data_IF_813045644722
#
_entry.id   IF_813045644722
#
_cell.length_a   1.000
_cell.length_b   1.000
_cell.length_c   1.000
_cell.angle_alpha   90.00
_cell.angle_beta   90.00
_cell.angle_gamma   90.00
#
_symmetry.space_group_name_H-M   'P 1'
#
loop_
_entity.id
_entity.type
_entity.pdbx_description
1 polymer ?
#
# COMPACT_ATOMS: atom_id res chain seq x y z
N UNK A 1 -14.42 32.13 -32.68
CA UNK A 1 -13.14 32.31 -31.86
C UNK A 1 -12.02 33.15 -32.75
N UNK A 2 -11.40 34.11 -32.57
CA UNK A 2 -10.73 34.57 -33.02
C UNK A 2 -9.36 35.16 -32.46
N UNK A 3 -8.14 34.47 -33.42
CA UNK A 3 -6.92 35.00 -32.09
C UNK A 3 -6.32 35.89 -32.84
N UNK A 4 -6.76 36.84 -32.27
CA UNK A 4 -5.74 38.43 -32.75
C UNK A 4 -4.48 38.61 -32.18
N UNK A 5 -3.62 37.84 -32.50
CA UNK A 5 -1.78 37.75 -32.63
C UNK A 5 -1.58 39.24 -33.37
N UNK A 6 -0.88 40.38 -32.42
CA UNK A 6 -0.24 41.48 -32.82
C UNK A 6 1.24 41.25 -32.68
N UNK A 7 1.65 41.33 -33.96
CA UNK A 7 3.29 40.72 -34.57
C UNK A 7 3.60 42.13 -34.65
N UNK A 8 4.34 42.79 -33.84
CA UNK A 8 5.30 44.08 -34.53
C UNK A 8 7.03 43.51 -35.54
N UNK A 9 7.04 43.64 -36.49
CA UNK A 9 7.70 43.18 -36.87
C UNK A 9 9.08 44.63 -37.29
N UNK A 10 9.96 45.22 -36.61
CA UNK A 10 11.04 45.69 -36.94
C UNK A 10 11.80 45.07 -37.93
N UNK A 11 12.62 46.12 -39.48
CA UNK A 11 13.37 45.88 -40.17
C UNK A 11 14.13 47.29 -40.34
N UNK A 12 15.53 47.03 -40.13
CA UNK A 12 16.19 48.15 -40.31
C UNK A 12 17.35 47.33 -41.62
N UNK A 13 17.51 48.37 -42.68
CA UNK A 13 18.14 48.00 -43.80
C UNK A 13 19.40 49.35 -43.94
N UNK A 14 20.53 49.08 -44.27
CA UNK A 14 21.35 50.15 -44.02
C UNK A 14 21.73 49.96 -45.33
N UNK A 15 21.96 50.99 -46.04
CA UNK A 15 22.62 50.75 -47.73
C UNK A 15 23.44 51.90 -47.41
N UNK A 16 24.69 51.12 -47.77
CA UNK A 16 25.57 52.41 -48.11
C UNK A 16 26.34 52.28 -49.84
N UNK A 17 26.64 52.70 -50.71
CA UNK A 17 26.50 52.87 -51.86
C UNK A 17 27.80 53.00 -52.62
N UNK A 18 28.41 51.81 -52.80
CA UNK A 18 29.41 51.46 -54.13
C UNK A 18 29.89 50.42 -53.25
N UNK A 19 29.34 49.34 -54.65
CA UNK A 19 29.57 47.41 -54.15
C UNK A 19 29.07 46.99 -53.19
N UNK A 20 28.39 47.26 -52.42
CA UNK A 20 28.05 46.62 -50.80
C UNK A 20 27.48 45.92 -50.20
N UNK A 21 27.62 44.79 -49.65
CA UNK A 21 27.38 43.74 -48.68
C UNK A 21 26.11 44.33 -48.13
N UNK A 22 24.64 43.86 -48.03
CA UNK A 22 22.96 44.64 -47.84
C UNK A 22 23.59 43.62 -46.68
N UNK A 23 23.09 44.20 -45.52
CA UNK A 23 22.36 43.27 -43.83
C UNK A 23 21.41 43.75 -43.54
N UNK A 24 20.88 42.88 -43.33
CA UNK A 24 19.15 42.74 -42.87
C UNK A 24 19.18 42.26 -41.57
N UNK A 25 18.94 43.20 -40.31
CA UNK A 25 18.40 42.40 -39.49
C UNK A 25 16.75 43.02 -38.99
N UNK A 26 16.16 41.54 -38.25
CA UNK A 26 14.80 41.34 -37.72
C UNK A 26 14.87 41.51 -36.60
N UNK A 27 13.99 41.57 -35.84
CA UNK A 27 13.81 41.72 -35.03
C UNK A 27 12.35 41.56 -35.03
N UNK A 28 11.29 39.85 -34.18
CA UNK A 28 9.83 39.85 -34.06
C UNK A 28 9.61 39.83 -32.96
N UNK A 29 8.86 40.41 -32.36
CA UNK A 29 7.58 40.36 -31.28
C UNK A 29 6.55 40.07 -31.37
N UNK A 30 6.44 38.38 -30.88
CA UNK A 30 4.55 37.93 -30.56
C UNK A 30 3.73 38.17 -29.46
N UNK A 31 3.05 38.45 -29.71
CA UNK A 31 2.24 38.27 -28.29
C UNK A 31 0.56 38.13 -29.13
N UNK A 32 -0.17 37.28 -27.62
CA UNK A 32 -1.66 36.55 -28.24
C UNK A 32 -2.35 36.94 -27.02
N UNK A 33 -3.14 37.57 -26.58
CA UNK A 33 -4.49 37.53 -25.74
C UNK A 33 -5.65 37.29 -25.99
N UNK A 34 -6.44 36.75 -25.41
CA UNK A 34 -7.60 36.13 -25.91
C UNK A 34 -8.76 36.48 -24.48
N UNK A 35 -9.65 37.65 -24.74
CA UNK A 35 -10.69 38.01 -24.21
C UNK A 35 -10.90 36.90 -23.42
N UNK A 36 -11.40 36.72 -22.16
CA UNK A 36 -11.85 35.75 -21.62
C UNK A 36 -13.60 36.09 -21.26
N UNK A 37 -14.13 35.67 -22.86
CA UNK A 37 -15.86 36.78 -22.06
C UNK A 37 -17.01 35.41 -21.82
N UNK A 38 -16.51 33.90 -21.74
CA UNK A 38 -17.35 32.92 -21.61
C UNK A 38 -17.25 32.05 -20.64
N UNK A 39 -16.01 32.61 -19.55
CA UNK A 39 -15.11 32.16 -18.77
C UNK A 39 -14.13 30.73 -19.37
N UNK A 40 -13.72 30.53 -19.89
CA UNK A 40 -13.29 29.18 -20.39
C UNK A 40 -11.88 29.34 -20.14
N UNK A 41 -11.18 30.27 -19.73
CA UNK A 41 -9.87 30.04 -18.74
C UNK A 41 -9.90 29.88 -17.60
N UNK A 42 -11.43 30.54 -16.76
CA UNK A 42 -11.20 30.32 -15.32
C UNK A 42 -12.01 28.90 -15.68
N UNK A 43 -12.98 28.87 -15.76
CA UNK A 43 -13.16 27.12 -15.96
C UNK A 43 -12.15 26.30 -16.26
N UNK A 44 -11.09 26.51 -16.81
CA UNK A 44 -10.02 25.31 -16.81
C UNK A 44 -8.78 25.68 -15.92
N UNK A 45 -8.52 26.67 -15.11
CA UNK A 45 -8.00 27.15 -13.63
C UNK A 45 -9.28 26.29 -13.16
N UNK A 46 -10.22 26.55 -12.85
CA UNK A 46 -11.06 25.52 -11.72
C UNK A 46 -11.17 24.04 -11.97
N UNK A 47 -11.00 23.56 -12.99
CA UNK A 47 -11.29 21.85 -13.42
C UNK A 47 -9.28 21.98 -12.83
N UNK A 48 -8.32 22.50 -13.34
CA UNK A 48 -7.08 21.84 -12.74
C UNK A 48 -6.78 22.05 -11.19
N UNK A 49 -7.34 23.15 -11.06
CA UNK A 49 -7.56 23.20 -9.25
C UNK A 49 -8.52 22.22 -8.69
N UNK A 50 -9.59 21.71 -9.09
CA UNK A 50 -10.34 20.51 -8.99
C UNK A 50 -9.54 19.47 -8.98
N UNK A 51 -8.80 19.08 -10.19
CA UNK A 51 -7.99 18.04 -10.52
C UNK A 51 -6.88 17.79 -9.32
N UNK A 52 -5.90 18.73 -9.21
CA UNK A 52 -4.72 18.55 -7.63
C UNK A 52 -5.53 18.26 -6.39
N UNK A 53 -6.76 19.02 -5.91
CA UNK A 53 -7.43 18.93 -5.13
C UNK A 53 -7.74 17.13 -5.17
N UNK A 54 -8.16 16.42 -6.31
CA UNK A 54 -8.76 15.14 -6.01
C UNK A 54 -7.92 14.21 -5.91
N UNK A 55 -6.05 14.33 -6.35
CA UNK A 55 -4.72 13.81 -6.35
C UNK A 55 -4.26 13.62 -4.91
N UNK A 56 -4.40 15.29 -4.30
CA UNK A 56 -4.25 15.22 -2.93
C UNK A 56 -5.18 14.42 -1.82
N UNK A 57 -6.40 13.95 -2.30
CA UNK A 57 -7.54 13.24 -1.66
C UNK A 57 -7.17 11.72 -1.71
N UNK A 58 -6.91 11.53 -2.91
CA UNK A 58 -6.38 10.15 -3.17
C UNK A 58 -4.89 9.48 -2.49
N UNK A 59 -4.05 10.36 -2.34
CA UNK A 59 -2.67 10.03 -1.90
C UNK A 59 -3.10 10.13 -0.34
N UNK A 60 -4.23 10.95 0.07
CA UNK A 60 -4.38 10.38 1.53
C UNK A 60 -5.27 9.07 1.68
N UNK A 61 -5.47 9.15 1.14
CA UNK A 61 -6.81 7.45 1.14
C UNK A 61 -5.55 6.33 0.39
N UNK A 62 -4.84 6.43 -0.31
CA UNK A 62 -3.14 5.39 -0.32
C UNK A 62 -2.69 5.20 0.94
N UNK A 63 -2.08 6.30 1.54
CA UNK A 63 -1.65 6.56 2.84
C UNK A 63 -2.50 5.76 3.84
N UNK A 64 -3.72 6.13 4.15
CA UNK A 64 -4.53 5.23 5.00
C UNK A 64 -4.73 4.14 5.01
N UNK A 65 -4.65 3.22 3.38
CA UNK A 65 -4.96 1.75 3.10
C UNK A 65 -3.84 1.29 3.34
N UNK A 66 -2.89 1.73 2.89
CA UNK A 66 -1.48 1.10 3.33
C UNK A 66 -1.07 1.11 4.82
N UNK A 67 -1.14 2.75 5.66
CA UNK A 67 -1.09 1.78 7.13
C UNK A 67 -1.83 0.82 7.71
N UNK A 68 -3.45 1.09 7.16
CA UNK A 68 -4.25 -0.27 7.87
C UNK A 68 -3.92 -1.76 7.07
N UNK A 69 -2.88 -1.65 6.12
CA UNK A 69 -2.39 -3.25 6.08
C UNK A 69 -1.65 -3.53 6.78
N UNK A 70 -0.51 -2.42 6.93
CA UNK A 70 0.72 -2.80 7.76
C UNK A 70 0.19 -2.94 9.01
N UNK A 71 -1.04 -2.23 9.62
CA UNK A 71 -1.38 -2.85 11.14
C UNK A 71 -2.32 -4.30 11.06
N UNK A 72 -3.02 -4.36 9.89
CA UNK A 72 -3.85 -5.42 10.38
C UNK A 72 -2.75 -6.60 9.62
N UNK A 73 -1.64 -7.00 8.95
CA UNK A 73 -0.23 -8.10 8.27
C UNK A 73 0.79 -7.77 9.77
N UNK A 74 0.70 -6.66 10.77
CA UNK A 74 1.48 -6.64 11.79
C UNK A 74 0.74 -7.94 12.84
N UNK A 75 -0.32 -7.37 13.45
CA UNK A 75 -1.55 -8.24 14.14
C UNK A 75 -1.28 -9.49 13.56
N UNK A 76 -1.83 -9.90 12.80
CA UNK A 76 -1.89 -10.84 11.98
C UNK A 76 -0.46 -11.79 11.86
N UNK A 77 0.10 -11.68 11.92
CA UNK A 77 2.12 -12.40 12.42
C UNK A 77 2.18 -12.33 13.84
N UNK A 78 2.13 -11.34 14.70
CA UNK A 78 1.92 -11.58 15.98
C UNK A 78 0.63 -13.00 16.50
N UNK A 79 -0.50 -13.11 15.49
CA UNK A 79 -1.04 -13.80 16.04
C UNK A 79 -0.42 -15.33 15.53
N UNK A 80 0.42 -15.35 14.67
CA UNK A 80 1.12 -16.72 14.08
C UNK A 80 2.19 -17.26 15.17
N UNK A 81 2.89 -15.55 15.92
CA UNK A 81 3.99 -16.02 17.35
C UNK A 81 3.24 -16.65 18.21
N UNK A 82 2.03 -16.58 18.22
CA UNK A 82 1.69 -17.08 19.33
C UNK A 82 0.89 -18.66 19.09
N UNK A 83 0.16 -18.81 18.19
CA UNK A 83 -0.07 -19.98 17.61
C UNK A 83 0.93 -21.18 17.11
N UNK A 84 2.36 -20.76 16.64
CA UNK A 84 3.41 -21.21 16.79
C UNK A 84 4.16 -21.53 18.11
N UNK A 85 4.17 -21.10 18.84
CA UNK A 85 4.04 -21.33 20.50
C UNK A 85 3.47 -22.13 21.03
N UNK A 86 1.94 -22.14 20.82
CA UNK A 86 1.35 -23.07 21.31
C UNK A 86 1.57 -24.11 20.71
N UNK A 87 1.75 -24.45 18.97
CA UNK A 87 1.66 -25.56 18.63
C UNK A 87 3.22 -26.24 18.86
N UNK A 88 4.08 -25.94 19.07
CA UNK A 88 5.24 -26.38 19.27
C UNK A 88 5.21 -26.78 21.32
N UNK A 89 4.49 -26.48 21.97
CA UNK A 89 3.93 -26.99 23.53
C UNK A 89 2.99 -28.43 23.23
N UNK A 90 2.09 -28.30 21.90
CA UNK A 90 1.25 -29.59 21.75
C UNK A 90 2.34 -30.46 20.98
N UNK A 91 3.39 -30.32 20.21
CA UNK A 91 3.91 -31.15 19.66
C UNK A 91 4.91 -31.82 20.55
N UNK A 92 5.45 -31.16 21.74
CA UNK A 92 6.42 -31.55 22.89
C UNK A 92 5.22 -32.81 23.39
N UNK A 93 4.13 -32.41 23.74
CA UNK A 93 3.02 -33.29 24.46
C UNK A 93 2.83 -34.01 23.41
N UNK A 94 2.32 -34.46 22.51
CA UNK A 94 2.16 -35.47 21.54
C UNK A 94 3.14 -36.44 21.57
N UNK A 95 4.47 -35.69 21.01
CA UNK A 95 5.56 -36.82 21.38
C UNK A 95 6.00 -37.51 22.50
N UNK A 96 5.82 -36.99 23.82
CA UNK A 96 6.06 -37.89 24.77
C UNK A 96 4.71 -38.97 25.05
N UNK A 97 3.75 -38.30 24.72
CA UNK A 97 2.18 -39.64 24.69
C UNK A 97 2.71 -40.73 23.77
N UNK A 98 3.27 -40.52 22.57
CA UNK A 98 3.48 -41.30 21.52
C UNK A 98 4.55 -42.47 21.90
N UNK A 99 5.40 -41.38 22.74
CA UNK A 99 6.88 -42.99 23.29
C UNK A 99 5.97 -43.54 24.25
N UNK A 100 5.52 -43.03 25.03
CA UNK A 100 4.69 -43.46 25.98
C UNK A 100 4.02 -44.84 25.69
N UNK A 101 3.21 -44.80 24.31
CA UNK A 101 2.15 -45.68 23.78
C UNK A 101 2.75 -46.72 22.83
N UNK A 102 4.09 -46.45 22.67
CA UNK A 102 4.87 -47.27 21.46
C UNK A 102 5.61 -48.33 22.95
N UNK A 103 6.08 -47.75 23.94
CA UNK A 103 6.66 -48.44 24.71
C UNK A 103 5.47 -49.66 25.23
N UNK A 104 4.43 -49.57 25.84
CA UNK A 104 3.17 -50.20 26.34
C UNK A 104 2.94 -50.95 24.76
N UNK A 105 2.94 -50.52 23.47
CA UNK A 105 2.27 -51.26 22.29
C UNK A 105 3.60 -52.67 22.23
N UNK A 106 5.36 -52.48 22.50
CA UNK A 106 6.20 -53.08 22.54
C UNK A 106 6.24 -54.26 23.59
N UNK A 107 5.37 -54.10 24.68
CA UNK A 107 4.71 -54.67 26.18
C UNK A 107 3.61 -55.69 25.77
N UNK A 108 3.10 -55.60 24.54
CA UNK A 108 1.61 -55.94 24.06
C UNK A 108 0.47 -55.83 25.20
N UNK A 109 0.83 -54.57 25.66
CA UNK A 109 -0.24 -53.83 26.57
C UNK A 109 -1.51 -52.61 26.17
N UNK A 110 -1.23 -52.38 24.37
CA UNK A 110 -2.18 -51.58 23.98
C UNK A 110 -2.09 -52.83 22.52
N UNK A 111 -3.13 -52.17 21.54
CA UNK A 111 -3.31 -52.53 20.45
C UNK A 111 -2.58 -51.02 19.48
N UNK A 112 -2.21 -51.83 18.38
CA UNK A 112 -2.05 -50.95 17.34
C UNK A 112 -2.41 -49.62 16.94
N UNK A 113 -4.11 -50.15 16.91
CA UNK A 113 -5.04 -49.02 16.38
C UNK A 113 -4.72 -47.65 17.32
N UNK A 114 -4.41 -48.24 18.42
CA UNK A 114 -3.79 -46.77 19.34
C UNK A 114 -2.67 -46.16 19.11
N UNK A 115 -1.94 -47.21 18.83
CA UNK A 115 -0.08 -46.32 18.17
C UNK A 115 -0.27 -45.81 16.97
N UNK A 116 -1.52 -46.18 16.19
CA UNK A 116 -1.63 -45.55 14.80
C UNK A 116 -1.99 -44.17 14.94
N UNK A 117 -3.16 -43.87 16.03
CA UNK A 117 -3.99 -43.16 16.58
C UNK A 117 -3.14 -41.72 17.21
N UNK A 118 -2.21 -42.06 18.45
CA UNK A 118 -0.66 -41.67 18.18
C UNK A 118 -0.50 -41.04 17.85
N UNK A 119 0.66 -41.46 16.47
CA UNK A 119 1.41 -40.75 15.45
C UNK A 119 0.39 -40.33 14.76
N UNK A 120 -0.64 -40.31 13.98
CA UNK A 120 -1.79 -39.55 13.35
C UNK A 120 -2.15 -38.14 14.06
N UNK A 121 -1.98 -38.13 15.31
CA UNK A 121 -1.91 -37.07 16.29
C UNK A 121 -1.36 -35.92 16.20
N UNK A 122 0.32 -36.83 16.25
CA UNK A 122 1.27 -36.14 16.18
C UNK A 122 1.43 -35.45 14.55
N UNK A 123 1.56 -36.02 13.71
CA UNK A 123 1.52 -35.89 12.54
C UNK A 123 0.58 -34.48 12.40
N UNK A 124 -1.10 -34.15 12.66
CA UNK A 124 -1.20 -33.51 12.17
C UNK A 124 -1.13 -32.24 13.26
N UNK A 125 -0.40 -31.94 14.64
CA UNK A 125 0.00 -30.89 15.19
C UNK A 125 0.95 -30.73 14.54
N UNK A 126 2.32 -31.35 14.14
CA UNK A 126 3.43 -31.23 12.88
C UNK A 126 2.69 -30.25 11.42
N UNK A 127 1.94 -30.59 11.36
CA UNK A 127 1.71 -30.05 9.93
C UNK A 127 0.86 -28.64 10.27
N UNK A 128 -0.05 -28.56 11.38
CA UNK A 128 -0.39 -27.62 11.98
C UNK A 128 0.57 -26.35 11.93
N UNK A 129 1.77 -26.60 12.93
CA UNK A 129 2.87 -26.17 12.90
C UNK A 129 3.57 -25.61 11.65
N UNK A 130 3.95 -26.19 10.91
CA UNK A 130 4.15 -25.89 9.59
C UNK A 130 3.46 -24.96 8.56
N UNK A 131 1.94 -25.09 8.54
CA UNK A 131 1.14 -23.76 7.93
C UNK A 131 1.20 -22.61 9.07
N UNK A 132 1.21 -22.69 10.07
CA UNK A 132 1.29 -21.26 10.88
C UNK A 132 2.68 -20.73 10.86
N UNK A 133 4.05 -21.63 10.27
CA UNK A 133 5.33 -21.09 10.24
C UNK A 133 5.12 -20.21 8.55
N UNK A 134 4.82 -21.03 7.63
CA UNK A 134 4.44 -20.33 6.31
C UNK A 134 3.58 -19.09 6.33
N UNK A 135 2.61 -19.27 6.92
CA UNK A 135 1.80 -17.85 7.34
C UNK A 135 2.31 -17.19 8.07
N UNK A 136 2.94 -16.93 8.62
CA UNK A 136 3.74 -15.80 9.47
C UNK A 136 4.61 -15.24 8.72
N UNK A 137 5.78 -16.61 7.73
CA UNK A 137 6.72 -15.59 7.00
C UNK A 137 5.74 -15.41 5.45
N UNK A 138 4.36 -15.43 5.12
CA UNK A 138 3.93 -14.23 4.56
C UNK A 138 3.15 -13.06 4.77
N UNK A 139 2.97 -12.68 6.21
CA UNK A 139 2.58 -11.62 6.29
C UNK A 139 4.23 -10.97 6.55
N UNK A 140 5.34 -11.57 6.78
CA UNK A 140 6.30 -10.60 6.89
C UNK A 140 6.70 -10.58 5.64
N UNK A 141 6.42 -11.27 4.56
CA UNK A 141 6.84 -10.70 3.27
C UNK A 141 6.04 -9.70 3.10
N UNK A 142 4.92 -9.84 3.07
CA UNK A 142 3.64 -8.61 3.11
C UNK A 142 4.12 -7.20 3.14
N UNK A 143 4.68 -7.18 4.86
CA UNK A 143 4.66 -6.19 5.54
C UNK A 143 6.13 -5.57 4.80
N UNK A 144 7.10 -6.82 4.44
CA UNK A 144 8.59 -6.01 3.85
C UNK A 144 8.02 -5.30 2.12
N UNK A 145 7.19 -5.31 1.60
CA UNK A 145 6.60 -5.04 0.46
C UNK A 145 5.86 -3.33 1.45
N UNK A 146 4.98 -3.77 1.94
CA UNK A 146 4.09 -2.54 2.34
C UNK A 146 5.59 -1.16 2.81
N UNK A 147 6.44 -1.51 3.28
CA UNK A 147 7.35 -0.81 3.50
C UNK A 147 8.68 -0.41 2.75
N UNK A 148 8.69 -1.12 1.96
CA UNK A 148 9.38 -0.99 0.41
C UNK A 148 10.66 -1.46 0.76
N UNK A 149 11.07 -2.70 1.26
CA UNK A 149 12.12 -3.24 1.68
C UNK A 149 11.81 -4.79 0.65
N UNK A 150 13.05 -4.99 0.18
CA UNK A 150 13.01 -6.52 -0.41
C UNK A 150 13.02 -8.09 0.76
N UNK A 151 11.84 -8.87 0.47
CA UNK A 151 11.30 -9.75 1.59
C UNK A 151 13.01 -11.03 1.86
N UNK A 152 13.93 -10.75 1.50
CA UNK A 152 14.90 -11.40 1.63
C UNK A 152 15.84 -10.59 2.93
N UNK A 153 15.99 -9.19 2.84
CA UNK A 153 16.68 -8.52 4.10
C UNK A 153 15.66 -7.89 4.97
N UNK A 154 14.39 -8.12 4.73
CA UNK A 154 13.41 -7.50 6.14
C UNK A 154 12.75 -8.90 7.04
N UNK A 155 13.27 -8.32 8.56
CA UNK A 155 12.68 -9.28 9.19
C UNK A 155 12.22 -8.70 10.67
N UNK A 156 11.58 -9.49 11.21
CA UNK A 156 10.14 -9.22 12.00
C UNK A 156 10.74 -10.15 13.19
N UNK A 157 11.27 -10.26 14.22
CA UNK A 157 11.60 -10.84 15.47
C UNK A 157 10.11 -11.69 16.30
N UNK A 158 10.34 -12.40 16.11
CA UNK A 158 8.94 -13.00 17.01
C UNK A 158 8.52 -13.12 18.56
N UNK A 159 7.49 -12.86 18.79
CA UNK A 159 7.22 -12.15 20.30
C UNK A 159 6.10 -13.25 20.68
N UNK A 160 6.55 -14.33 21.82
CA UNK A 160 6.02 -15.18 21.76
C UNK A 160 4.39 -14.75 22.66
N UNK A 161 4.47 -13.73 23.52
CA UNK A 161 3.65 -13.30 24.20
C UNK A 161 2.79 -12.34 23.98
N UNK A 162 2.61 -11.56 22.86
CA UNK A 162 2.03 -10.54 22.33
C UNK A 162 0.70 -10.03 22.69
N UNK A 163 0.88 -9.04 23.39
CA UNK A 163 -0.61 -8.44 24.12
C UNK A 163 -1.23 -7.57 23.30
N UNK A 164 -2.42 -8.18 22.80
CA UNK A 164 -3.12 -7.02 21.92
C UNK A 164 -3.89 -5.68 23.16
N UNK A 165 -4.08 -5.07 22.28
CA UNK A 165 -4.03 -3.65 23.25
C UNK A 165 -5.84 -3.60 21.61
N UNK A 166 -6.78 -3.55 22.48
CA UNK A 166 -7.76 -3.31 21.85
C UNK A 166 -8.17 -1.22 22.08
N UNK A 167 -8.05 -0.56 21.21
CA UNK A 167 -8.30 0.69 21.11
C UNK A 167 -9.73 0.89 21.46
N UNK A 168 -10.22 1.91 22.33
CA UNK A 168 -11.81 2.58 22.99
C UNK A 168 -11.72 3.08 21.85
N UNK A 169 -13.30 2.62 21.08
CA UNK A 169 -14.04 3.95 19.93
C UNK A 169 -14.02 5.00 20.58
N UNK A 170 -14.23 5.91 19.62
CA UNK A 170 -14.85 7.37 20.28
C UNK A 170 -16.26 7.42 20.27
N UNK A 171 -16.59 8.27 21.09
CA UNK A 171 -18.59 8.14 21.44
C UNK A 171 -19.16 8.73 19.96
N UNK A 172 -18.58 9.89 19.59
CA UNK A 172 -18.98 10.32 18.57
C UNK A 172 -18.48 9.91 17.21
N UNK A 173 -19.35 9.44 16.18
CA UNK A 173 -18.84 9.48 14.84
C UNK A 173 -18.58 11.34 13.84
N UNK A 174 -18.07 11.72 13.77
CA UNK A 174 -17.80 13.38 13.26
C UNK A 174 -17.94 12.97 11.74
N UNK A 175 -18.71 13.96 11.19
CA UNK A 175 -18.78 13.62 10.10
C UNK A 175 -17.53 14.36 9.20
N UNK A 176 -16.80 14.30 9.72
CA UNK A 176 -15.37 14.46 9.23
C UNK A 176 -14.92 13.19 8.93
N UNK A 177 -15.65 12.09 9.43
CA UNK A 177 -15.06 10.61 9.05
C UNK A 177 -15.40 10.30 7.36
N UNK A 178 -16.61 11.10 7.03
CA UNK A 178 -17.08 10.75 5.80
C UNK A 178 -16.08 11.69 4.67
N UNK A 179 -15.57 12.85 5.17
CA UNK A 179 -14.45 13.42 4.63
C UNK A 179 -12.86 12.84 4.58
N UNK A 180 -12.29 11.70 5.55
CA UNK A 180 -11.62 11.03 5.31
C UNK A 180 -11.99 9.95 4.52
N UNK A 181 -12.90 9.72 4.15
CA UNK A 181 -13.25 8.20 2.99
C UNK A 181 -12.89 8.62 1.84
N UNK A 182 -11.26 8.45 1.02
CA UNK A 182 -11.48 8.83 -0.39
C UNK A 182 -12.13 8.31 -1.39
N UNK A 183 -12.83 7.18 -0.96
CA UNK A 183 -14.06 6.91 -2.38
C UNK A 183 -14.99 7.25 -2.35
N UNK A 184 -15.71 8.70 -0.86
CA UNK A 184 -16.39 9.59 -1.02
C UNK A 184 -16.33 10.86 -1.84
N UNK A 185 -14.64 11.02 -1.45
CA UNK A 185 -14.49 12.80 -1.53
C UNK A 185 -14.15 12.69 -3.12
N UNK A 186 -13.66 11.14 -3.75
CA UNK A 186 -13.41 10.79 -5.23
C UNK A 186 -14.85 10.73 -6.06
N UNK A 187 -15.87 10.51 -5.09
CA UNK A 187 -16.84 10.58 -6.49
C UNK A 187 -17.34 11.93 -6.45
N UNK A 188 -17.96 12.95 -5.04
CA UNK A 188 -18.04 13.94 -5.16
C UNK A 188 -17.86 15.47 -6.12
N UNK A 189 -16.63 14.84 -6.39
CA UNK A 189 -15.85 15.57 -6.69
C UNK A 189 -15.45 15.23 -8.56
N UNK A 190 -15.66 14.03 -9.16
CA UNK A 190 -15.79 13.92 -10.37
C UNK A 190 -17.59 13.90 -10.44
N UNK A 191 -18.30 14.83 -9.76
CA UNK A 191 -19.54 14.87 -10.38
C UNK A 191 -19.82 16.10 -10.35
N UNK A 192 -18.82 16.93 -9.76
CA UNK A 192 -18.91 18.64 -9.91
C UNK A 192 -18.52 19.36 -11.39
#
# INVERSE_FOLDING_TARGET
SGSRGVGGSGSSSGASSAGGVENSVSATLTASWEPDLWGQVRRGIESSSASAQASDALLAGVRLSISASVASNYLALRQQDIDIGLLQQQQQINQQLLDMIQAQYSQGTVANDQLLQAQDQLSTVVAALQTAQRSREQYEHALAVLVGEAPSQFSVAPVAQYAFAVPRPPLSLPSVLLLRRPDVVAAERTAA
#
